data_IF_028596543542
#
_entry.id   IF_028596543542
#
_cell.length_a   1.000
_cell.length_b   1.000
_cell.length_c   1.000
_cell.angle_alpha   90.00
_cell.angle_beta   90.00
_cell.angle_gamma   90.00
#
_symmetry.space_group_name_H-M   'P 1'
#
loop_
_entity.id
_entity.type
_entity.pdbx_description
1 polymer ?
#
# COMPACT_ATOMS: atom_id res chain seq x y z
N UNK A 1 -12.52 3.82 -9.30
CA UNK A 1 -11.31 4.61 -9.45
C UNK A 1 -11.95 5.84 -8.90
N UNK A 2 -10.68 6.76 -8.40
CA UNK A 2 -10.89 8.23 -7.99
C UNK A 2 -10.61 9.16 -8.80
N UNK A 3 -11.33 10.02 -8.25
CA UNK A 3 -11.48 11.83 -9.03
C UNK A 3 -9.85 12.47 -8.87
N UNK A 4 -9.95 13.31 -9.98
CA UNK A 4 -8.74 14.47 -9.34
C UNK A 4 -9.48 15.52 -8.31
N UNK A 5 -10.31 15.68 -8.17
CA UNK A 5 -10.84 16.16 -6.66
C UNK A 5 -10.90 15.72 -5.46
N UNK A 6 -11.29 14.31 -5.59
CA UNK A 6 -10.47 13.37 -4.33
C UNK A 6 -9.08 13.25 -4.62
N UNK A 7 -8.22 13.03 -5.03
CA UNK A 7 -7.18 13.14 -5.20
C UNK A 7 -6.54 14.56 -4.44
N UNK A 8 -7.32 15.66 -4.39
CA UNK A 8 -6.46 16.66 -3.72
C UNK A 8 -6.67 16.76 -2.23
N UNK A 9 -8.27 16.25 -2.27
CA UNK A 9 -8.20 15.94 -0.54
C UNK A 9 -7.40 15.02 -0.25
N UNK A 10 -6.88 14.02 -0.66
CA UNK A 10 -6.09 12.68 0.27
C UNK A 10 -4.50 13.26 0.16
N UNK A 11 -4.10 14.36 -0.68
CA UNK A 11 -2.86 14.66 -1.10
C UNK A 11 -2.19 15.86 0.30
N UNK A 12 -2.73 16.35 0.73
CA UNK A 12 -2.42 16.93 2.53
C UNK A 12 -2.24 15.86 3.21
N UNK A 13 -3.38 14.85 3.37
CA UNK A 13 -3.07 13.82 4.57
C UNK A 13 -2.10 12.83 3.96
N UNK A 14 -1.34 13.17 2.97
CA UNK A 14 -0.21 11.52 2.61
C UNK A 14 1.07 12.71 3.17
N UNK A 15 0.88 13.58 2.75
CA UNK A 15 2.42 14.64 3.04
C UNK A 15 2.21 14.38 4.32
N UNK A 16 1.72 14.71 5.42
CA UNK A 16 1.61 14.83 6.75
C UNK A 16 1.85 13.18 7.11
N UNK A 17 0.83 12.57 6.71
CA UNK A 17 1.82 11.05 7.42
C UNK A 17 3.26 10.79 7.18
N UNK A 18 3.62 11.13 5.88
CA UNK A 18 5.01 10.95 5.65
C UNK A 18 6.50 12.30 6.25
N UNK A 19 5.61 13.41 6.13
CA UNK A 19 6.09 13.75 7.47
C UNK A 19 6.62 13.45 9.01
N UNK A 20 5.70 13.09 9.14
CA UNK A 20 5.40 11.89 10.74
C UNK A 20 6.45 10.76 11.20
N UNK A 21 6.39 9.55 9.72
CA UNK A 21 7.51 8.95 9.35
C UNK A 21 8.74 9.75 9.71
N UNK A 22 8.88 10.34 8.98
CA UNK A 22 10.37 11.03 9.25
C UNK A 22 10.71 11.70 10.49
N UNK A 23 9.81 12.17 10.92
CA UNK A 23 10.54 12.63 12.77
C UNK A 23 9.67 11.11 13.65
N UNK A 24 10.02 10.44 13.21
CA UNK A 24 9.20 8.62 14.12
C UNK A 24 10.79 8.12 13.71
N UNK A 25 12.13 8.21 12.66
CA UNK A 25 12.80 7.56 11.79
C UNK A 25 13.74 8.51 12.50
N UNK A 26 13.84 9.56 12.70
CA UNK A 26 15.36 10.85 13.35
C UNK A 26 15.14 10.54 14.54
N UNK A 27 14.23 10.26 15.34
CA UNK A 27 14.07 9.48 17.00
C UNK A 27 15.16 8.15 16.94
N UNK A 28 14.45 7.61 15.60
CA UNK A 28 15.09 5.57 16.16
C UNK A 28 16.61 6.28 15.64
N UNK A 29 17.30 6.91 15.08
CA UNK A 29 18.76 7.54 14.64
C UNK A 29 19.39 7.84 16.02
N UNK A 30 18.80 8.69 16.84
CA UNK A 30 19.11 9.40 17.93
C UNK A 30 19.05 7.99 19.37
N UNK A 31 17.93 6.96 19.24
CA UNK A 31 18.37 5.61 20.14
C UNK A 31 19.64 5.07 19.72
N UNK A 32 20.23 4.70 17.91
CA UNK A 32 21.03 3.90 17.39
C UNK A 32 22.25 4.57 18.40
N UNK A 33 22.32 6.11 18.23
CA UNK A 33 23.09 6.42 18.42
C UNK A 33 23.87 6.66 19.92
N UNK A 34 22.87 6.43 20.83
CA UNK A 34 22.85 6.24 22.00
C UNK A 34 23.66 4.86 22.36
N UNK A 35 22.74 3.49 21.63
CA UNK A 35 23.42 2.76 21.97
C UNK A 35 24.73 2.09 21.31
N UNK A 36 25.26 2.89 20.55
CA UNK A 36 26.21 2.42 19.65
C UNK A 36 26.84 1.03 19.09
N UNK A 37 25.24 0.84 18.38
CA UNK A 37 25.24 -0.60 17.57
C UNK A 37 25.06 0.32 15.92
N UNK A 38 26.69 0.22 15.09
CA UNK A 38 26.02 0.50 13.76
C UNK A 38 25.24 -0.86 13.09
N UNK A 39 24.10 0.40 12.52
CA UNK A 39 23.59 -0.53 11.39
C UNK A 39 23.76 -0.04 10.33
N UNK A 40 24.59 -0.73 9.58
CA UNK A 40 25.10 -0.77 8.47
C UNK A 40 23.63 -0.81 7.48
N UNK A 41 22.88 -1.97 7.79
CA UNK A 41 21.70 -2.11 6.94
C UNK A 41 20.35 -1.50 7.13
N UNK A 42 20.54 -0.82 7.73
CA UNK A 42 19.15 0.63 8.40
C UNK A 42 19.54 1.43 7.36
N UNK A 43 20.67 2.02 7.30
CA UNK A 43 21.58 3.11 6.18
C UNK A 43 20.73 3.19 4.51
N UNK A 44 20.98 1.56 4.48
CA UNK A 44 20.51 1.54 3.33
C UNK A 44 18.87 1.57 3.22
N UNK A 45 18.53 0.57 3.87
CA UNK A 45 16.60 1.00 3.76
C UNK A 45 16.26 2.80 3.86
N UNK A 46 17.18 3.37 4.84
CA UNK A 46 17.08 4.85 5.22
C UNK A 46 17.10 5.46 3.45
N UNK A 47 18.10 5.29 2.77
CA UNK A 47 18.02 5.92 1.61
C UNK A 47 16.94 5.45 0.42
N UNK A 48 16.31 3.95 0.63
CA UNK A 48 15.55 3.69 0.17
C UNK A 48 14.21 4.59 0.35
N UNK A 49 14.43 4.92 1.15
CA UNK A 49 12.96 5.01 1.88
C UNK A 49 13.16 7.05 1.70
N UNK A 50 14.00 7.57 1.99
CA UNK A 50 14.02 8.85 1.69
C UNK A 50 14.43 9.39 -0.08
N UNK A 51 14.57 8.10 -1.10
CA UNK A 51 14.39 8.47 -2.15
C UNK A 51 12.45 8.13 -2.23
N UNK A 52 11.83 7.34 -1.76
CA UNK A 52 10.37 7.40 -1.74
C UNK A 52 10.21 8.43 -1.43
N UNK A 53 10.67 9.37 -0.66
CA UNK A 53 10.14 10.43 -0.12
C UNK A 53 10.61 11.88 -0.63
N UNK A 54 11.50 11.75 -1.33
CA UNK A 54 11.61 12.81 -1.91
C UNK A 54 10.77 12.60 -3.22
N UNK A 55 10.35 11.70 -3.69
CA UNK A 55 9.25 11.74 -4.69
C UNK A 55 7.89 12.46 -3.89
N UNK A 56 7.56 12.55 -2.51
CA UNK A 56 6.59 13.18 -2.07
C UNK A 56 6.47 14.50 -2.67
N UNK A 57 7.55 15.45 -2.52
CA UNK A 57 7.56 17.09 -3.23
C UNK A 57 7.53 16.84 -4.38
N UNK A 58 7.40 15.87 -5.21
CA UNK A 58 7.10 15.74 -6.46
C UNK A 58 5.67 15.24 -7.04
N UNK A 59 5.03 14.90 -5.73
CA UNK A 59 3.66 14.24 -5.94
C UNK A 59 2.76 15.43 -6.07
N UNK A 60 2.43 15.34 -7.45
CA UNK A 60 1.53 16.03 -7.74
C UNK A 60 -0.19 15.39 -7.61
N UNK A 61 -1.21 15.65 -7.77
CA UNK A 61 -2.56 15.12 -7.51
C UNK A 61 -2.66 14.46 -8.98
N UNK A 62 -2.08 14.27 -10.12
CA UNK A 62 -2.28 13.17 -11.00
C UNK A 62 -1.39 11.90 -10.87
N UNK A 63 -0.38 12.37 -10.61
CA UNK A 63 0.80 11.00 -9.82
C UNK A 63 0.11 10.16 -8.74
N UNK A 64 -1.04 10.42 -7.49
CA UNK A 64 -1.25 10.29 -6.80
C UNK A 64 -2.59 9.83 -7.34
N UNK A 65 -3.64 10.70 -7.97
CA UNK A 65 -5.07 9.51 -8.62
C UNK A 65 -4.65 8.80 -9.75
N UNK A 66 -3.67 8.83 -9.73
CA UNK A 66 -3.43 7.31 -10.96
C UNK A 66 -2.46 6.14 -10.38
N UNK A 67 -1.56 6.85 -9.17
CA UNK A 67 -1.27 5.79 -8.32
C UNK A 67 -1.93 4.81 -7.52
N UNK A 68 -2.91 5.45 -6.77
CA UNK A 68 -4.35 4.41 -6.55
C UNK A 68 -5.31 4.04 -7.18
N UNK A 69 -5.34 4.83 -8.40
CA UNK A 69 -6.44 3.75 -9.48
C UNK A 69 -5.46 2.90 -10.36
N UNK A 70 -3.94 2.39 -10.35
CA UNK A 70 -3.44 1.23 -10.77
C UNK A 70 -3.46 0.42 -9.40
N UNK A 71 -3.18 0.56 -8.00
CA UNK A 71 -3.68 -0.13 -7.04
C UNK A 71 -5.35 -0.24 -7.03
N UNK A 72 -6.06 0.62 -7.33
CA UNK A 72 -7.57 -0.35 -7.23
C UNK A 72 -7.62 -1.60 -8.40
N UNK A 73 -6.80 -0.88 -9.64
CA UNK A 73 -7.59 -2.18 -10.46
C UNK A 73 -6.81 -3.39 -9.93
N UNK A 74 -5.50 -3.46 -9.15
CA UNK A 74 -4.89 -4.49 -8.59
C UNK A 74 -5.78 -5.19 -7.87
N UNK A 75 -7.39 -4.80 -7.27
CA UNK A 75 -8.21 -5.25 -6.72
C UNK A 75 -9.31 -5.59 -7.31
N UNK A 76 -9.90 -6.58 -6.53
CA UNK A 76 -11.45 -7.48 -7.38
C UNK A 76 -12.37 -6.45 -6.72
N UNK A 77 -13.59 -6.40 -6.87
CA UNK A 77 -15.10 -5.69 -6.50
C UNK A 77 -14.92 -6.19 -4.91
N UNK A 78 -15.51 -5.30 -4.39
CA UNK A 78 -15.89 -5.68 -3.15
C UNK A 78 -16.93 -6.42 -2.98
N UNK A 79 -17.88 -6.97 -3.96
CA UNK A 79 -18.52 -8.43 -4.13
C UNK A 79 -17.55 -9.32 -4.17
N UNK A 80 -16.96 -8.90 -4.57
CA UNK A 80 -15.68 -10.50 -5.40
C UNK A 80 -14.66 -10.49 -4.36
N UNK A 81 -14.63 -9.52 -3.18
CA UNK A 81 -13.50 -9.82 -2.12
C UNK A 81 -14.18 -11.21 -1.21
N UNK A 82 -13.07 -11.67 -0.88
CA UNK A 82 -13.37 -12.94 0.11
C UNK A 82 -13.82 -12.86 1.23
N UNK A 83 -15.00 -13.50 1.51
CA UNK A 83 -16.57 -13.55 2.24
C UNK A 83 -15.90 -13.56 3.81
N UNK A 84 -14.95 -13.99 3.90
CA UNK A 84 -13.87 -14.63 5.74
C UNK A 84 -12.87 -13.32 5.93
N UNK A 85 -12.11 -13.23 4.67
CA UNK A 85 -11.19 -11.70 5.29
C UNK A 85 -11.08 -10.77 4.80
N UNK A 86 -12.01 -10.64 3.64
CA UNK A 86 -12.00 -9.78 3.01
C UNK A 86 -11.19 -9.38 2.35
N UNK A 87 -10.01 -10.05 1.91
CA UNK A 87 -9.40 -10.00 0.82
C UNK A 87 -9.39 -9.83 -0.87
N UNK A 88 -8.66 -8.74 -1.22
CA UNK A 88 -9.16 -8.36 -3.00
C UNK A 88 -8.66 -7.83 -3.59
N UNK A 89 -7.02 -8.34 -3.04
CA UNK A 89 -6.13 -8.53 -3.77
C UNK A 89 -6.10 -9.80 -5.36
N UNK A 90 -6.05 -9.05 -6.06
CA UNK A 90 -6.09 -10.29 -7.42
C UNK A 90 -5.26 -11.40 -7.60
N UNK A 91 -4.34 -11.12 -6.88
CA UNK A 91 -3.04 -12.23 -6.86
C UNK A 91 -3.15 -13.14 -5.55
N UNK A 92 -3.98 -12.54 -4.93
CA UNK A 92 -4.27 -13.29 -3.18
C UNK A 92 -5.47 -14.58 -3.56
N UNK A 93 -6.08 -13.56 -4.66
CA UNK A 93 -7.21 -14.85 -5.34
C UNK A 93 -7.19 -15.46 -6.58
N UNK A 94 -6.75 -16.97 -6.15
CA UNK A 94 -6.20 -18.06 -7.06
C UNK A 94 -8.12 -18.01 -7.75
N UNK A 95 -8.48 -18.01 -8.75
CA UNK A 95 -9.24 -18.54 -9.45
C UNK A 95 -8.80 -19.99 -9.97
N UNK A 96 -10.12 -20.78 -10.13
CA UNK A 96 -9.98 -22.20 -10.41
C UNK A 96 -10.25 -22.22 -12.03
N UNK A 97 -9.44 -23.88 -12.64
CA UNK A 97 -9.75 -23.57 -14.28
C UNK A 97 -11.13 -23.49 -14.59
N UNK A 98 -12.49 -23.71 -14.14
CA UNK A 98 -13.63 -23.43 -14.24
C UNK A 98 -14.14 -22.22 -14.07
N UNK A 99 -13.19 -21.06 -13.89
CA UNK A 99 -13.47 -19.55 -13.57
C UNK A 99 -14.68 -19.47 -12.61
N UNK A 100 -15.35 -20.54 -11.94
CA UNK A 100 -16.18 -20.15 -10.83
C UNK A 100 -16.34 -20.46 -9.72
N UNK A 101 -14.90 -20.87 -9.23
CA UNK A 101 -14.23 -21.03 -7.78
C UNK A 101 -13.10 -20.38 -7.51
N UNK A 102 -13.14 -19.37 -6.93
CA UNK A 102 -12.03 -18.85 -6.19
C UNK A 102 -11.20 -19.23 -5.06
N UNK A 103 -9.91 -19.49 -4.52
CA UNK A 103 -9.48 -19.56 -3.10
C UNK A 103 -8.38 -18.53 -3.06
N UNK A 104 -9.16 -18.11 -1.94
CA UNK A 104 -8.23 -17.09 -1.05
C UNK A 104 -6.95 -17.92 -0.30
N UNK A 105 -5.50 -17.48 -0.83
CA UNK A 105 -4.51 -17.62 -0.33
C UNK A 105 -4.50 -17.10 0.81
N UNK A 106 -4.88 -16.27 1.66
CA UNK A 106 -4.75 -15.39 2.89
C UNK A 106 -4.97 -16.17 4.09
N UNK A 107 -6.47 -16.46 3.48
CA UNK A 107 -7.36 -17.52 4.85
C UNK A 107 -7.56 -18.63 4.39
N UNK A 108 -7.41 -19.61 3.26
CA UNK A 108 -7.76 -20.54 2.53
C UNK A 108 -9.26 -20.83 2.14
N UNK A 109 -10.02 -20.21 2.48
CA UNK A 109 -11.59 -20.02 1.93
C UNK A 109 -11.03 -20.10 0.53
N UNK A 110 -12.11 -21.05 0.40
CA UNK A 110 -13.31 -21.50 -1.35
C UNK A 110 -14.32 -21.11 -1.59
N UNK A 111 -14.47 -20.16 -2.03
CA UNK A 111 -16.15 -19.40 -2.27
C UNK A 111 -16.44 -19.48 -3.73
N UNK A 112 -17.62 -18.85 -4.08
CA UNK A 112 -17.75 -18.88 -5.84
C UNK A 112 -17.66 -16.87 -5.55
N UNK A 113 -17.44 -16.00 -6.02
CA UNK A 113 -17.61 -14.66 -6.16
C UNK A 113 -19.44 -14.25 -7.43
N UNK A 114 -19.92 -13.22 -6.59
CA UNK A 114 -21.02 -12.82 -7.19
C UNK A 114 -21.24 -11.85 -8.68
N UNK A 115 -20.05 -11.88 -8.79
CA UNK A 115 -19.98 -11.29 -10.44
C UNK A 115 -19.67 -12.75 -11.55
N UNK A 116 -19.51 -13.86 -11.05
CA UNK A 116 -19.86 -15.35 -11.86
C UNK A 116 -21.12 -15.62 -12.81
#
# INVERSE_FOLDING_TARGET
>A
MITTKQAKTILPTMRAAVAALHEVWAKCREVERTLGHDMDGLEGVVQDIAAAVDDADQMDVAYVRDAINAQADELVSETDACPKCRERNIDKLIWQKNGVHVKCTTCGKRYTPPSK
#
